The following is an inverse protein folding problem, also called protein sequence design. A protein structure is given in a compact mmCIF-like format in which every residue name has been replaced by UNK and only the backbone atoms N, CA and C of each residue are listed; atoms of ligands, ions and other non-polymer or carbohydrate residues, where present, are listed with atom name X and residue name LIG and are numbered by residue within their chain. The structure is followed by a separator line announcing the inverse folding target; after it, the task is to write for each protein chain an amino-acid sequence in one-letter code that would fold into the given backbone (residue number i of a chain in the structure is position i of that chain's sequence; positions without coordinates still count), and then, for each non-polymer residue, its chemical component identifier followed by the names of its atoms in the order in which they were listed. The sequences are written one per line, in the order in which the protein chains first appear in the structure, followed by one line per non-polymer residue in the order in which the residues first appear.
data_IF_188414911568
#
_entry.id   IF_188414911568
#
_cell.length_a   1.000
_cell.length_b   1.000
_cell.length_c   1.000
_cell.angle_alpha   90.00
_cell.angle_beta   90.00
_cell.angle_gamma   90.00
#
_symmetry.space_group_name_H-M   'P 1'
#
loop_
_entity.id
_entity.type
_entity.pdbx_description
1 polymer ?
#
# COMPACT_ATOMS: atom_id res chain seq x y z
N UNK A 1 3.94 2.88 -25.28
CA UNK A 1 4.47 3.79 -24.20
C UNK A 1 4.25 4.25 -23.63
N UNK A 2 3.31 5.04 -22.71
CA UNK A 2 2.99 6.18 -22.05
C UNK A 2 3.78 6.83 -21.25
N UNK A 3 5.07 7.39 -21.69
CA UNK A 3 5.45 8.51 -20.67
C UNK A 3 5.09 9.13 -19.83
N UNK A 4 4.67 8.75 -18.59
CA UNK A 4 4.61 9.45 -17.72
C UNK A 4 5.42 10.69 -17.67
N UNK A 5 5.12 12.09 -17.23
CA UNK A 5 5.74 13.09 -17.56
C UNK A 5 6.26 13.06 -16.31
N UNK A 6 7.67 13.27 -15.69
CA UNK A 6 8.07 13.47 -14.26
C UNK A 6 7.56 14.52 -13.89
N UNK A 7 7.53 14.63 -12.40
CA UNK A 7 6.65 15.98 -11.96
C UNK A 7 7.44 16.22 -11.54
N UNK A 8 8.30 17.29 -12.19
CA UNK A 8 9.34 17.63 -10.99
C UNK A 8 9.14 19.20 -9.96
N UNK A 9 8.05 19.43 -9.94
CA UNK A 9 7.47 20.18 -8.49
C UNK A 9 7.52 19.56 -7.20
N UNK A 10 8.71 20.02 -6.13
CA UNK A 10 8.21 19.27 -4.98
C UNK A 10 7.06 19.47 -4.52
N UNK A 11 6.21 18.99 -4.03
CA UNK A 11 4.91 18.44 -2.94
C UNK A 11 5.70 19.56 -1.78
N UNK A 12 4.45 20.34 -1.81
CA UNK A 12 4.88 21.02 -0.36
C UNK A 12 4.69 20.70 0.98
N UNK A 13 5.45 20.27 1.88
CA UNK A 13 5.47 19.52 3.14
C UNK A 13 4.21 20.89 4.09
N UNK A 14 3.59 20.33 4.57
CA UNK A 14 3.04 21.74 5.40
C UNK A 14 3.69 21.82 7.20
N UNK A 15 3.52 23.07 7.32
CA UNK A 15 4.03 23.55 8.76
C UNK A 15 3.13 23.52 9.31
N UNK A 16 2.93 22.88 10.94
CA UNK A 16 2.41 22.72 12.00
C UNK A 16 2.17 24.44 12.70
N UNK A 17 1.58 24.95 12.83
CA UNK A 17 2.05 26.38 13.63
C UNK A 17 1.85 26.01 15.27
N UNK A 18 1.28 24.82 15.78
CA UNK A 18 1.04 24.37 16.54
C UNK A 18 1.34 23.41 17.69
N UNK A 19 1.18 22.83 18.79
CA UNK A 19 0.82 21.03 18.78
C UNK A 19 -0.22 20.32 17.67
N UNK A 20 0.06 19.27 16.85
CA UNK A 20 -0.66 18.82 15.97
C UNK A 20 -0.89 17.32 17.38
N UNK A 21 -2.86 17.00 17.38
CA UNK A 21 -3.20 16.61 18.04
C UNK A 21 -4.23 15.66 16.91
N UNK A 22 -3.82 14.25 16.81
CA UNK A 22 -4.72 14.16 15.91
C UNK A 22 -4.61 12.11 16.12
N UNK A 23 -5.77 11.31 15.92
CA UNK A 23 -5.55 9.66 15.71
C UNK A 23 -6.08 9.56 14.09
N UNK A 24 -5.07 8.83 13.65
CA UNK A 24 -5.71 8.51 12.26
C UNK A 24 -5.23 7.18 11.89
N UNK A 25 -6.41 6.72 11.06
CA UNK A 25 -6.66 5.24 10.69
C UNK A 25 -5.40 4.96 9.40
N UNK A 26 -4.13 4.44 9.43
CA UNK A 26 -3.45 3.65 8.79
C UNK A 26 -3.70 2.72 7.84
N UNK A 27 -3.56 2.69 6.31
CA UNK A 27 -4.38 1.58 5.70
C UNK A 27 -3.25 0.10 6.37
N UNK A 28 -3.56 -0.90 5.74
CA UNK A 28 -3.43 -2.63 6.21
C UNK A 28 -1.46 -2.22 6.15
N UNK A 29 -1.23 -3.37 7.16
CA UNK A 29 0.14 -3.47 6.06
C UNK A 29 0.57 -4.09 4.84
N UNK A 30 1.51 -3.82 4.75
CA UNK A 30 2.49 -4.22 3.40
C UNK A 30 2.49 -5.41 3.50
N UNK A 31 3.85 -5.89 4.79
CA UNK A 31 4.65 -7.04 4.95
C UNK A 31 3.40 -8.34 5.62
N UNK A 32 2.25 -7.93 6.10
CA UNK A 32 1.53 -8.73 6.24
C UNK A 32 0.21 -9.28 4.91
N UNK A 33 0.09 -8.29 4.12
CA UNK A 33 -0.59 -8.66 2.78
C UNK A 33 0.08 -8.99 1.98
N UNK A 34 1.36 -9.10 1.65
CA UNK A 34 2.23 -9.78 1.04
C UNK A 34 2.76 -11.22 1.42
N UNK A 35 2.67 -11.46 2.54
CA UNK A 35 3.00 -12.94 3.48
C UNK A 35 1.36 -13.63 3.54
N UNK A 36 0.56 -12.73 3.30
CA UNK A 36 -1.05 -13.37 3.43
C UNK A 36 -1.06 -13.62 1.67
N UNK A 37 -0.47 -13.45 0.78
CA UNK A 37 -1.01 -13.06 -1.13
C UNK A 37 0.14 -14.70 -0.89
N UNK A 38 1.31 -14.72 -0.48
CA UNK A 38 2.33 -16.08 -0.83
C UNK A 38 1.78 -17.30 0.06
N UNK A 39 0.80 -17.25 1.60
CA UNK A 39 0.69 -17.92 1.78
C UNK A 39 -0.64 -18.44 1.19
N UNK A 40 -1.56 -17.58 0.06
CA UNK A 40 -2.88 -18.01 -0.49
C UNK A 40 -2.23 -18.31 -1.51
N UNK A 41 -1.19 -17.87 -2.50
CA UNK A 41 -0.63 -18.71 -3.71
C UNK A 41 -0.31 -20.18 -3.23
N UNK A 42 0.53 -20.75 -2.48
CA UNK A 42 0.36 -22.13 -1.43
C UNK A 42 -0.30 -23.24 -1.65
N UNK A 43 -1.55 -21.95 -1.01
CA UNK A 43 -2.87 -23.10 -0.15
C UNK A 43 -3.10 -24.28 -1.51
N UNK A 44 -3.92 -25.32 -0.88
CA UNK A 44 -4.54 -26.10 -1.52
C UNK A 44 -6.12 -25.77 -2.23
N UNK A 45 -6.31 -25.40 -1.21
CA UNK A 45 -7.66 -24.42 -1.81
C UNK A 45 -7.72 -23.16 -1.57
N UNK A 46 -8.47 -22.09 -2.64
CA UNK A 46 -9.53 -21.16 -2.55
C UNK A 46 -9.25 -20.64 -1.49
N UNK A 47 -9.09 -19.22 -1.25
CA UNK A 47 -9.46 -18.25 -0.05
C UNK A 47 -9.03 -17.11 -0.30
N UNK A 48 -10.11 -16.34 0.41
CA UNK A 48 -10.09 -14.72 0.94
C UNK A 48 -9.04 -14.06 1.87
N UNK A 49 -8.38 -12.97 0.80
CA UNK A 49 -7.45 -11.65 2.04
C UNK A 49 -8.75 -10.85 1.90
N UNK A 50 -8.93 -10.61 3.79
CA UNK A 50 -9.70 -9.38 3.90
C UNK A 50 -8.87 -8.28 4.19
N UNK A 51 -9.87 -7.50 4.09
CA UNK A 51 -9.37 -5.95 3.62
C UNK A 51 -7.33 -5.82 3.33
N UNK A 52 -6.93 -5.95 2.25
CA UNK A 52 -5.09 -6.42 2.10
C UNK A 52 -5.42 -4.80 1.45
N UNK A 53 -3.98 -4.45 2.16
CA UNK A 53 -3.53 -3.19 1.51
C UNK A 53 -3.27 -3.42 0.12
N UNK A 54 -4.23 -1.94 -0.67
CA UNK A 54 -3.92 -1.36 -2.41
C UNK A 54 -3.08 -0.79 -1.99
N UNK A 55 -1.13 -1.25 -2.56
CA UNK A 55 -0.34 -0.29 -3.10
C UNK A 55 0.54 -1.13 -4.17
N UNK A 56 1.15 0.06 -4.87
CA UNK A 56 2.17 -0.39 -5.42
C UNK A 56 2.30 -1.74 -5.41
N UNK A 57 3.20 -2.29 -4.04
CA UNK A 57 4.22 -3.30 -3.92
C UNK A 57 3.16 -4.21 -3.55
N UNK A 58 1.61 -4.39 -3.25
CA UNK A 58 1.02 -5.35 -2.66
C UNK A 58 0.16 -6.12 -3.85
N UNK A 59 -0.05 -5.07 -4.89
CA UNK A 59 -0.63 -5.08 -6.47
C UNK A 59 0.70 -5.82 -7.36
N UNK A 60 2.10 -5.85 -6.86
CA UNK A 60 2.79 -6.24 -7.77
C UNK A 60 3.14 -7.56 -7.31
N UNK A 61 2.97 -7.80 -6.20
CA UNK A 61 2.90 -8.88 -5.55
C UNK A 61 2.19 -10.16 -6.15
N UNK A 62 0.49 -9.49 -5.88
CA UNK A 62 -0.65 -9.92 -6.35
C UNK A 62 -0.57 -10.53 -7.71
N UNK A 63 -0.01 -9.98 -8.96
CA UNK A 63 0.26 -10.07 -10.32
C UNK A 63 2.20 -10.64 -10.37
N UNK A 64 2.82 -11.14 -9.71
CA UNK A 64 3.48 -11.90 -9.73
C UNK A 64 3.71 -13.28 -10.19
#
# INVERSE_FOLDING_TARGET
MTETPAHTALWPAPHASGAVTATVHVPGSKSVTNRALVLAALAAEPGWLRRPLRSRDTLLMAGA
#
